data_IF_803604733902
#
_entry.id   IF_803604733902
#
_cell.length_a   1.000
_cell.length_b   1.000
_cell.length_c   1.000
_cell.angle_alpha   90.00
_cell.angle_beta   90.00
_cell.angle_gamma   90.00
#
_symmetry.space_group_name_H-M   'P 1'
#
loop_
_entity.id
_entity.type
_entity.pdbx_description
1 polymer ?
#
# COMPACT_ATOMS: atom_id res chain seq x y z
N UNK A 1 3.42 21.73 -5.12
CA UNK A 1 2.33 21.21 -4.43
C UNK A 1 2.24 19.62 -3.92
N UNK A 2 1.60 19.26 -2.99
CA UNK A 2 1.35 18.06 -2.59
C UNK A 2 -0.01 17.38 -2.67
N UNK A 3 -0.36 16.66 -3.99
CA UNK A 3 -1.45 15.92 -3.72
C UNK A 3 -1.94 15.44 -2.57
N UNK A 4 -4.06 15.74 -2.39
CA UNK A 4 -4.33 15.06 -1.19
C UNK A 4 -4.69 13.81 -1.55
N UNK A 5 -4.80 13.34 -2.83
CA UNK A 5 -4.73 12.27 -3.35
C UNK A 5 -4.19 11.91 -4.61
N UNK A 6 -3.87 10.56 -4.84
CA UNK A 6 -3.87 10.41 -6.69
C UNK A 6 -4.05 8.95 -7.24
N UNK A 7 -4.49 9.21 -8.04
CA UNK A 7 -5.48 8.19 -9.00
C UNK A 7 -4.60 7.61 -9.41
N UNK A 8 -4.24 6.61 -9.50
CA UNK A 8 -3.10 6.09 -10.56
C UNK A 8 -4.00 4.94 -11.25
N UNK A 9 -4.05 4.47 -12.75
CA UNK A 9 -4.38 3.93 -13.53
C UNK A 9 -3.81 3.33 -14.59
N UNK A 10 -4.14 2.49 -15.32
CA UNK A 10 -3.52 1.72 -16.63
C UNK A 10 -4.60 1.86 -18.02
N UNK A 11 -5.64 2.81 -17.86
CA UNK A 11 -6.88 2.83 -18.51
C UNK A 11 -6.65 3.72 -19.52
N UNK A 12 -6.73 3.16 -21.02
CA UNK A 12 -5.92 4.27 -22.44
C UNK A 12 -7.56 4.38 -23.21
N UNK A 13 -7.57 5.12 -24.37
CA UNK A 13 -8.33 5.27 -24.93
C UNK A 13 -9.90 5.72 -24.64
N UNK A 14 -11.15 5.25 -25.12
CA UNK A 14 -11.92 5.44 -25.02
C UNK A 14 -12.47 5.64 -23.47
N UNK A 15 -11.73 4.31 -22.31
CA UNK A 15 -12.12 4.10 -21.05
C UNK A 15 -11.62 5.65 -20.01
N UNK A 16 -10.73 6.13 -20.76
CA UNK A 16 -10.10 7.41 -19.89
C UNK A 16 -10.84 8.52 -19.82
N UNK A 17 -12.00 8.66 -20.60
CA UNK A 17 -13.37 9.82 -20.16
C UNK A 17 -14.25 9.43 -19.23
N UNK A 18 -13.80 8.11 -18.76
CA UNK A 18 -14.57 7.50 -17.22
C UNK A 18 -13.57 7.67 -16.11
N UNK A 19 -12.80 7.14 -16.53
CA UNK A 19 -11.65 7.80 -15.13
C UNK A 19 -11.81 9.51 -15.03
N UNK A 20 -11.95 9.76 -15.97
CA UNK A 20 -11.26 11.64 -16.02
C UNK A 20 -12.75 11.99 -14.88
N UNK A 21 -14.13 11.26 -15.44
CA UNK A 21 -15.62 11.40 -14.74
C UNK A 21 -15.61 11.02 -13.53
N UNK A 22 -14.99 9.76 -13.04
CA UNK A 22 -14.41 8.96 -11.82
C UNK A 22 -13.51 10.23 -10.78
N UNK A 23 -12.63 10.58 -11.23
CA UNK A 23 -11.95 11.43 -10.36
C UNK A 23 -12.53 12.64 -9.86
N UNK A 24 -13.32 13.40 -11.58
CA UNK A 24 -14.07 14.66 -11.22
C UNK A 24 -15.24 14.19 -9.80
N UNK A 25 -15.69 13.24 -10.04
CA UNK A 25 -17.20 13.16 -9.28
C UNK A 25 -16.14 12.74 -7.53
N UNK A 26 -14.70 12.30 -7.37
CA UNK A 26 -14.30 12.14 -6.34
C UNK A 26 -13.98 13.12 -5.53
N UNK A 27 -13.18 14.14 -6.87
CA UNK A 27 -12.92 15.42 -5.99
C UNK A 27 -14.09 15.71 -5.27
N UNK A 28 -14.86 15.76 -6.48
CA UNK A 28 -16.39 16.71 -6.09
C UNK A 28 -17.13 16.27 -4.64
N UNK A 29 -17.09 15.01 -3.86
CA UNK A 29 -17.43 14.38 -3.16
C UNK A 29 -16.20 14.73 -2.30
N UNK A 30 -15.12 14.70 -2.12
CA UNK A 30 -14.38 15.14 -1.09
C UNK A 30 -14.32 16.40 -0.61
N UNK A 31 -14.83 17.47 -1.64
CA UNK A 31 -14.75 18.88 -1.56
C UNK A 31 -16.14 19.40 -1.06
N UNK A 32 -16.83 18.63 -1.01
CA UNK A 32 -18.87 18.19 -0.18
C UNK A 32 -18.37 18.37 1.25
N UNK A 33 -17.40 17.16 1.76
CA UNK A 33 -17.37 17.24 2.92
C UNK A 33 -16.45 17.93 3.69
N UNK A 34 -15.37 18.63 2.90
CA UNK A 34 -14.15 19.05 3.43
C UNK A 34 -14.82 20.97 3.60
N UNK A 35 -15.89 21.07 3.04
CA UNK A 35 -16.44 22.58 3.05
C UNK A 35 -15.58 23.04 2.35
N UNK A 36 -14.90 22.97 1.09
CA UNK A 36 -14.03 23.08 0.28
C UNK A 36 -12.51 23.72 0.72
N UNK A 37 -12.30 23.22 1.47
CA UNK A 37 -10.94 23.84 2.23
C UNK A 37 -9.84 24.29 1.27
N UNK A 38 -9.05 24.58 1.33
CA UNK A 38 -8.26 24.53 0.05
C UNK A 38 -6.88 23.45 0.81
N UNK A 39 -6.20 22.70 -0.36
CA UNK A 39 -5.04 21.40 -0.28
C UNK A 39 -6.10 20.09 0.04
N UNK A 40 -7.28 20.27 -0.64
CA UNK A 40 -7.96 18.93 -1.37
C UNK A 40 -7.87 18.24 -2.33
N UNK A 41 -7.37 18.98 -2.92
CA UNK A 41 -7.00 18.81 -4.38
C UNK A 41 -6.27 17.17 -4.68
N UNK A 42 -7.17 16.17 -5.56
CA UNK A 42 -6.56 15.21 -6.39
C UNK A 42 -5.67 15.32 -7.43
N UNK A 43 -4.92 14.17 -7.68
CA UNK A 43 -4.13 14.76 -9.25
C UNK A 43 -4.55 12.89 -9.45
N UNK A 44 -5.24 12.77 -11.26
CA UNK A 44 -5.18 12.27 -11.76
C UNK A 44 -4.02 11.51 -12.96
N UNK A 45 -3.50 10.67 -12.91
CA UNK A 45 -2.31 9.76 -13.67
C UNK A 45 -2.51 10.42 -14.95
N UNK A 46 -1.08 10.90 -15.79
CA UNK A 46 -1.20 11.20 -17.09
C UNK A 46 -0.21 10.12 -17.52
N UNK A 47 -1.15 9.17 -18.33
CA UNK A 47 -0.58 8.21 -19.43
C UNK A 47 0.70 8.64 -20.41
N UNK A 48 0.67 10.34 -20.60
CA UNK A 48 1.87 10.80 -21.41
C UNK A 48 3.10 10.39 -20.66
N UNK A 49 3.09 9.68 -19.36
CA UNK A 49 4.42 9.29 -18.97
C UNK A 49 5.13 8.23 -19.01
N UNK A 50 4.16 7.07 -20.14
CA UNK A 50 5.13 5.61 -20.11
C UNK A 50 6.05 5.63 -20.68
N UNK A 51 6.26 6.70 -21.63
CA UNK A 51 7.50 7.09 -22.74
C UNK A 51 8.75 7.11 -22.13
N UNK A 52 8.56 7.63 -20.38
CA UNK A 52 9.69 8.06 -19.74
C UNK A 52 9.97 6.70 -18.94
N UNK A 53 9.59 5.93 -18.91
CA UNK A 53 9.89 4.70 -17.97
C UNK A 53 11.12 4.18 -18.13
N UNK A 54 12.53 5.06 -19.23
CA UNK A 54 14.04 4.76 -19.49
C UNK A 54 14.75 5.38 -18.81
N UNK A 55 14.31 6.62 -18.26
CA UNK A 55 15.18 7.68 -17.51
C UNK A 55 15.37 7.58 -15.70
N UNK A 56 16.09 7.49 -15.10
CA UNK A 56 16.43 7.75 -13.88
C UNK A 56 15.61 8.78 -12.97
N UNK A 57 15.00 8.83 -11.79
CA UNK A 57 13.64 8.74 -11.43
C UNK A 57 13.06 9.90 -11.55
N UNK A 58 12.15 9.99 -12.47
CA UNK A 58 11.21 11.15 -12.54
C UNK A 58 10.30 11.37 -11.04
N UNK A 59 10.24 12.44 -10.67
CA UNK A 59 9.44 12.63 -9.91
C UNK A 59 7.99 12.28 -10.36
N UNK A 60 7.53 11.18 -9.39
CA UNK A 60 5.94 10.78 -9.42
C UNK A 60 4.83 10.68 -8.41
N UNK A 61 4.18 11.47 -8.46
CA UNK A 61 2.93 11.92 -7.26
C UNK A 61 2.92 11.00 -6.40
N UNK A 62 3.03 9.62 -6.52
CA UNK A 62 3.01 8.51 -5.55
C UNK A 62 4.01 9.26 -4.78
N UNK A 63 5.27 9.58 -4.58
CA UNK A 63 6.33 9.88 -3.73
C UNK A 63 5.70 10.86 -3.03
N UNK A 64 5.06 11.69 -2.83
CA UNK A 64 3.85 12.55 -1.79
C UNK A 64 3.09 12.78 -1.82
N UNK A 65 2.05 12.40 -2.76
CA UNK A 65 0.50 12.15 -2.02
C UNK A 65 0.46 11.76 -1.01
N UNK A 66 -0.90 11.96 -0.04
CA UNK A 66 -1.20 11.82 0.83
C UNK A 66 -1.93 10.81 1.29
N UNK A 67 -3.00 10.26 -0.04
CA UNK A 67 -3.41 8.73 -0.27
C UNK A 67 -3.30 8.39 -2.06
N UNK A 68 -2.92 7.44 -1.75
CA UNK A 68 -2.90 6.49 -3.64
C UNK A 68 -4.36 5.76 -3.32
N UNK A 69 -5.19 5.85 -4.69
CA UNK A 69 -6.29 5.18 -5.18
C UNK A 69 -5.87 5.06 -6.37
N UNK A 70 -6.15 3.53 -6.41
CA UNK A 70 -5.52 2.16 -7.45
C UNK A 70 -6.87 1.83 -8.19
N UNK A 71 -7.13 2.26 -9.53
CA UNK A 71 -7.94 1.46 -10.53
C UNK A 71 -7.32 0.37 -10.82
N UNK A 72 -7.95 -0.95 -9.82
CA UNK A 72 -7.20 -1.95 -10.51
C UNK A 72 -8.02 -3.05 -11.91
N UNK A 73 -7.62 -3.10 -12.59
CA UNK A 73 -7.42 -3.48 -14.00
C UNK A 73 -6.00 -4.68 -14.19
N UNK A 74 -6.62 -5.88 -14.82
CA UNK A 74 -5.57 -6.72 -15.87
C UNK A 74 -4.42 -6.07 -16.39
N UNK A 75 -4.72 -4.78 -16.85
CA UNK A 75 -3.24 -3.94 -17.54
C UNK A 75 -3.31 -2.70 -16.41
N UNK A 76 -3.33 -2.72 -15.33
CA UNK A 76 -2.94 -1.88 -14.24
C UNK A 76 -1.31 -2.57 -13.56
N UNK A 77 -1.96 -4.08 -13.81
CA UNK A 77 -0.80 -5.08 -13.19
C UNK A 77 0.50 -5.08 -14.58
N UNK A 78 0.21 -4.85 -15.81
CA UNK A 78 1.00 -4.89 -16.30
C UNK A 78 1.33 -3.14 -17.17
N UNK A 79 0.94 -2.46 -16.17
CA UNK A 79 2.08 -1.60 -16.72
C UNK A 79 3.17 -1.27 -15.57
N UNK A 80 4.48 -0.40 -16.34
CA UNK A 80 5.16 -0.57 -15.56
C UNK A 80 5.14 0.56 -14.58
N UNK A 81 4.37 2.01 -15.21
CA UNK A 81 4.36 3.42 -14.64
C UNK A 81 3.38 3.04 -13.26
N UNK A 82 2.47 2.16 -13.48
CA UNK A 82 1.23 2.34 -12.73
C UNK A 82 1.78 1.30 -11.62
N UNK A 83 2.99 -0.03 -11.56
CA UNK A 83 3.18 -0.74 -10.99
C UNK A 83 4.44 0.16 -10.03
N UNK A 84 5.07 1.32 -10.49
CA UNK A 84 6.55 1.88 -9.65
C UNK A 84 5.42 2.80 -8.88
N UNK A 85 4.14 3.45 -9.48
CA UNK A 85 3.85 4.27 -8.58
C UNK A 85 3.04 3.68 -7.36
N UNK A 86 2.36 2.07 -7.30
CA UNK A 86 2.22 1.14 -6.32
C UNK A 86 3.37 1.38 -5.65
N UNK A 87 4.46 0.48 -5.96
CA UNK A 87 5.75 -0.02 -5.60
C UNK A 87 6.55 1.57 -4.14
N UNK A 88 6.55 2.48 -5.18
CA UNK A 88 6.75 3.92 -3.95
C UNK A 88 5.96 3.87 -3.24
N UNK A 89 4.71 3.62 -3.26
CA UNK A 89 4.14 4.25 -2.01
C UNK A 89 3.62 3.00 -0.87
N UNK A 90 4.05 1.90 -1.49
CA UNK A 90 3.76 0.76 -0.54
C UNK A 90 5.19 0.81 -0.09
N UNK A 91 6.63 1.14 -0.45
CA UNK A 91 7.42 1.30 0.61
C UNK A 91 7.33 2.62 0.96
N UNK A 92 6.68 3.81 1.17
CA UNK A 92 6.41 4.89 2.18
C UNK A 92 5.62 4.84 3.52
N UNK A 93 4.82 3.41 2.70
CA UNK A 93 4.04 3.23 4.41
C UNK A 93 4.59 1.84 4.72
N UNK A 94 5.95 0.97 3.99
CA UNK A 94 6.65 0.57 5.29
C UNK A 94 7.52 1.29 6.31
N UNK A 95 8.09 2.38 5.63
CA UNK A 95 8.76 3.18 6.71
C UNK A 95 7.81 3.51 7.40
N UNK A 96 6.65 4.27 7.31
CA UNK A 96 5.66 4.41 8.48
C UNK A 96 5.50 3.30 9.55
N UNK A 97 5.03 2.16 8.72
CA UNK A 97 5.47 1.10 9.79
C UNK A 97 6.12 1.06 10.45
N UNK A 98 7.50 0.81 9.89
CA UNK A 98 8.88 0.88 11.30
C UNK A 98 8.99 2.02 12.00
N UNK A 99 8.50 3.35 11.65
CA UNK A 99 8.61 4.29 12.42
C UNK A 99 7.38 4.35 13.64
N UNK A 100 6.22 4.22 13.28
CA UNK A 100 4.51 4.30 14.26
C UNK A 100 4.76 2.91 14.47
N UNK A 101 4.68 2.01 14.02
CA UNK A 101 4.18 0.41 14.12
C UNK A 101 2.43 0.24 13.70
N UNK A 102 2.09 1.18 12.81
CA UNK A 102 0.43 1.43 11.91
C UNK A 102 0.78 1.20 11.33
N UNK A 103 0.42 -0.51 10.80
CA UNK A 103 -0.20 -0.73 9.32
C UNK A 103 -1.82 -0.79 9.22
N UNK A 104 -2.62 0.22 9.96
CA UNK A 104 -3.88 0.42 9.42
C UNK A 104 -3.71 1.00 8.40
N UNK A 105 -2.91 1.64 7.47
CA UNK A 105 -3.00 2.56 6.19
C UNK A 105 -2.60 2.13 5.07
N UNK A 106 -3.46 2.05 3.90
CA UNK A 106 -2.72 1.21 3.07
C UNK A 106 -3.61 1.73 2.07
N UNK A 107 -2.88 1.42 0.26
CA UNK A 107 -3.41 2.35 -0.53
C UNK A 107 -5.34 2.21 -0.71
N UNK A 108 -6.07 2.79 -1.13
CA UNK A 108 -7.37 2.62 -1.18
C UNK A 108 -7.51 1.95 -3.01
N UNK A 109 -7.82 0.78 -3.17
CA UNK A 109 -8.09 0.09 -4.10
C UNK A 109 -9.76 0.21 -4.47
N UNK A 110 -9.96 0.43 -5.77
CA UNK A 110 -10.95 -0.06 -6.58
C UNK A 110 -10.76 -0.57 -7.60
N UNK A 111 -11.64 -1.85 -7.57
CA UNK A 111 -11.84 -2.62 -8.97
C UNK A 111 -12.45 -1.71 -9.85
N UNK A 112 -11.87 -1.63 -10.77
CA UNK A 112 -11.76 -1.07 -12.12
C UNK A 112 -12.25 -1.60 -13.07
N UNK A 113 -11.63 -2.93 -13.36
CA UNK A 113 -12.38 -3.92 -14.48
C UNK A 113 -12.00 -4.91 -13.59
N UNK A 114 -12.85 -6.01 -13.29
CA UNK A 114 -12.27 -7.59 -12.60
C UNK A 114 -12.31 -8.29 -13.79
N UNK A 115 -12.05 -8.45 -15.01
CA UNK A 115 -11.47 -9.29 -15.96
C UNK A 115 -10.18 -9.48 -15.72
N UNK A 116 -10.07 -10.44 -15.56
CA UNK A 116 -8.36 -11.21 -15.48
C UNK A 116 -7.65 -10.82 -14.24
N UNK A 117 -8.41 -10.22 -13.19
CA UNK A 117 -8.04 -10.11 -11.68
C UNK A 117 -8.11 -11.49 -10.99
N UNK A 118 -7.37 -11.88 -9.61
CA UNK A 118 -7.80 -12.47 -8.96
C UNK A 118 -8.53 -12.65 -8.31
N UNK A 119 -9.72 -13.15 -7.96
CA UNK A 119 -10.70 -13.29 -7.41
C UNK A 119 -11.03 -12.96 -6.13
N UNK A 120 -9.82 -13.15 -5.03
CA UNK A 120 -9.88 -12.83 -3.74
C UNK A 120 -9.38 -11.33 -3.67
N UNK A 121 -8.53 -10.81 -4.58
CA UNK A 121 -8.03 -9.19 -4.99
C UNK A 121 -9.61 -8.20 -5.10
N UNK A 122 -10.40 -8.90 -5.90
CA UNK A 122 -11.90 -8.47 -6.15
C UNK A 122 -12.62 -7.97 -5.06
N UNK A 123 -12.58 -9.62 -4.44
CA UNK A 123 -13.57 -9.65 -3.35
C UNK A 123 -13.32 -8.90 -2.17
N UNK A 124 -11.84 -8.71 -2.28
CA UNK A 124 -11.24 -8.05 -1.03
C UNK A 124 -11.71 -6.41 -1.21
N UNK A 125 -11.01 -6.18 -2.75
CA UNK A 125 -11.33 -5.19 -2.83
C UNK A 125 -12.69 -4.26 -2.95
N UNK A 126 -13.76 -5.15 -3.11
CA UNK A 126 -15.34 -4.89 -3.13
C UNK A 126 -15.47 -5.09 -1.57
N UNK A 127 -15.44 -5.66 -0.66
CA UNK A 127 -15.91 -5.77 0.45
C UNK A 127 -15.33 -4.31 0.89
N UNK A 128 -14.18 -3.87 0.59
CA UNK A 128 -13.46 -2.69 0.97
C UNK A 128 -14.35 -1.40 0.24
N UNK A 129 -14.71 -1.42 -0.82
CA UNK A 129 -15.30 -0.55 -1.31
C UNK A 129 -16.61 -0.16 -1.05
N UNK A 130 -16.82 -1.18 -0.45
CA UNK A 130 -18.93 -1.65 0.17
C UNK A 130 -19.31 -2.22 -0.99
N UNK A 131 -19.70 -3.72 -1.36
CA UNK A 131 -20.32 -4.34 -2.06
C UNK A 131 -21.73 -4.00 -2.20
N UNK A 132 -22.21 -3.16 -2.98
CA UNK A 132 -23.48 -2.53 -2.96
C UNK A 132 -24.56 -3.36 -3.13
N UNK A 133 -25.54 -3.84 -2.29
CA UNK A 133 -26.66 -5.27 -2.26
C UNK A 133 -27.11 -5.04 -3.85
N UNK A 134 -27.76 -6.59 -4.53
CA UNK A 134 -28.05 -6.04 -6.10
C UNK A 134 -27.02 -5.09 -7.15
N UNK A 135 -25.84 -4.99 -7.07
CA UNK A 135 -24.94 -4.97 -7.84
C UNK A 135 -23.99 -6.09 -8.01
N UNK A 136 -23.53 -6.03 -9.83
CA UNK A 136 -22.88 -6.79 -10.29
C UNK A 136 -21.69 -5.95 -10.11
N UNK A 137 -21.13 -4.91 -9.65
CA UNK A 137 -20.03 -4.26 -8.82
C UNK A 137 -19.08 -5.57 -9.17
N UNK A 138 -18.74 -6.63 -8.39
CA UNK A 138 -17.53 -7.56 -7.97
C UNK A 138 -17.18 -7.63 -9.80
N UNK A 139 -18.64 -8.32 -10.38
CA UNK A 139 -18.33 -9.02 -11.52
C UNK A 139 -17.93 -8.14 -12.73
N UNK A 140 -18.35 -6.73 -12.42
CA UNK A 140 -18.22 -5.93 -13.58
C UNK A 140 -16.88 -4.34 -13.57
N UNK A 141 -16.88 -4.32 -12.58
CA UNK A 141 -15.92 -3.20 -11.85
C UNK A 141 -16.86 -1.77 -11.79
N UNK A 142 -15.57 -0.68 -11.48
CA UNK A 142 -16.74 0.97 -11.49
C UNK A 142 -16.73 1.38 -12.75
N UNK A 143 -15.96 0.79 -13.96
CA UNK A 143 -15.78 1.49 -15.32
C UNK A 143 -17.54 0.88 -16.13
N UNK A 144 -18.10 -0.13 -15.48
CA UNK A 144 -18.96 -0.18 -15.97
C UNK A 144 -20.22 0.24 -15.33
N UNK A 145 -20.44 0.51 -13.94
CA UNK A 145 -20.76 0.83 -13.59
C UNK A 145 -20.85 2.75 -14.07
N UNK A 146 -20.19 3.17 -14.41
CA UNK A 146 -20.42 4.76 -15.06
C UNK A 146 -20.88 4.46 -16.32
N UNK A 147 -20.84 3.75 -17.06
CA UNK A 147 -21.63 3.28 -18.30
C UNK A 147 -23.48 2.95 -18.07
N UNK A 148 -23.70 2.84 -17.20
CA UNK A 148 -25.27 2.17 -17.14
C UNK A 148 -25.45 3.27 -16.26
N UNK A 149 -27.11 3.85 -16.87
CA UNK A 149 -27.63 4.50 -15.94
C UNK A 149 -28.32 4.30 -15.20
N UNK A 150 -28.95 3.02 -14.93
CA UNK A 150 -29.04 2.18 -14.01
C UNK A 150 -28.33 1.50 -12.62
N UNK A 151 -27.47 1.57 -13.45
CA UNK A 151 -26.32 1.44 -12.13
C UNK A 151 -25.68 2.45 -11.00
N UNK A 152 -26.49 3.84 -11.19
CA UNK A 152 -25.97 4.98 -10.89
C UNK A 152 -26.17 5.15 -9.08
N UNK A 153 -27.01 4.39 -8.42
CA UNK A 153 -27.03 4.21 -7.22
C UNK A 153 -25.73 3.57 -6.89
N UNK A 154 -25.56 2.11 -7.52
CA UNK A 154 -24.45 1.34 -7.01
C UNK A 154 -23.00 2.54 -7.24
N UNK A 155 -22.65 2.69 -8.47
CA UNK A 155 -21.85 3.74 -8.84
C UNK A 155 -21.66 5.02 -7.38
N UNK A 156 -22.93 5.49 -6.77
CA UNK A 156 -22.35 6.90 -6.17
C UNK A 156 -21.97 6.15 -4.52
N UNK A 157 -22.41 4.95 -4.33
CA UNK A 157 -22.32 3.98 -3.30
C UNK A 157 -20.60 3.97 -3.36
N UNK A 158 -19.99 3.14 -4.44
CA UNK A 158 -18.72 3.03 -4.27
C UNK A 158 -17.80 4.27 -4.20
N UNK A 159 -18.53 5.12 -4.79
CA UNK A 159 -17.90 7.13 -4.62
C UNK A 159 -17.58 7.61 -3.07
N UNK A 160 -18.69 7.20 -2.38
CA UNK A 160 -18.83 7.37 -1.17
C UNK A 160 -17.70 6.82 -0.02
N UNK A 161 -18.24 5.36 -0.29
CA UNK A 161 -16.72 5.14 -0.05
C UNK A 161 -15.93 4.99 -0.03
N UNK A 162 -15.21 5.18 -1.44
CA UNK A 162 -13.82 5.29 -2.07
C UNK A 162 -13.42 6.83 -1.04
N UNK A 163 -14.39 7.75 -0.82
CA UNK A 163 -14.29 8.98 -0.53
C UNK A 163 -13.85 9.52 1.13
N UNK A 164 -14.52 8.17 1.83
CA UNK A 164 -14.48 8.08 3.09
C UNK A 164 -13.26 7.08 3.13
N UNK A 165 -12.43 6.54 2.98
CA UNK A 165 -11.65 5.83 2.85
C UNK A 165 -10.32 6.89 2.39
N UNK A 166 -10.20 8.00 1.80
CA UNK A 166 -9.37 8.85 1.13
C UNK A 166 -9.34 9.71 2.48
N UNK A 167 -10.13 10.44 2.64
CA UNK A 167 -10.01 10.84 4.08
C UNK A 167 -9.55 10.51 5.24
N UNK A 168 -9.79 8.92 5.26
CA UNK A 168 -9.34 8.67 6.65
C UNK A 168 -7.82 7.95 6.37
N UNK A 169 -7.29 7.64 5.49
CA UNK A 169 -6.26 7.52 4.66
C UNK A 169 -5.20 9.13 4.99
N UNK A 170 -5.61 9.60 4.02
CA UNK A 170 -5.09 11.02 4.01
C UNK A 170 -4.65 11.84 5.34
N UNK A 171 -5.39 11.16 6.53
CA UNK A 171 -5.03 12.28 8.09
C UNK A 171 -3.84 11.50 8.17
N UNK A 172 -3.89 10.04 7.72
CA UNK A 172 -2.85 8.97 8.37
C UNK A 172 -1.77 8.99 6.79
N UNK A 173 -0.80 10.44 6.85
CA UNK A 173 -0.09 10.75 5.55
C UNK A 173 1.05 9.58 5.64
N UNK A 174 1.40 9.04 4.80
CA UNK A 174 3.15 8.55 4.93
C UNK A 174 3.78 9.54 4.86
N UNK A 175 5.32 9.11 5.25
CA UNK A 175 6.22 9.96 5.06
C UNK A 175 6.75 10.18 3.37
N UNK A 176 7.08 11.44 2.80
CA UNK A 176 7.62 11.67 1.67
C UNK A 176 8.33 11.05 0.98
N UNK A 177 9.00 10.68 -0.36
CA UNK A 177 10.10 10.35 -0.58
C UNK A 177 10.65 11.26 -1.72
N UNK A 178 12.20 11.50 -1.85
CA UNK A 178 13.06 12.49 -2.51
C UNK A 178 13.36 10.99 -4.27
N UNK A 179 13.88 11.78 -5.46
CA UNK A 179 14.41 11.01 -6.08
C UNK A 179 15.10 10.33 -6.01
N UNK A 180 16.02 10.37 -4.91
CA UNK A 180 16.94 9.67 -4.21
C UNK A 180 16.90 8.74 -3.68
N UNK A 181 15.78 8.93 -2.94
CA UNK A 181 15.29 7.53 -1.96
C UNK A 181 14.38 6.62 -2.85
N UNK A 182 14.29 6.73 -4.07
CA UNK A 182 13.32 5.59 -4.95
C UNK A 182 14.47 4.84 -5.84
N UNK A 183 15.91 5.48 -5.96
CA UNK A 183 16.60 5.26 -6.58
C UNK A 183 17.16 3.55 -6.02
N UNK A 184 16.78 3.34 -5.03
CA UNK A 184 17.27 1.50 -4.40
C UNK A 184 15.99 0.87 -4.29
N UNK A 185 14.95 1.54 -5.10
CA UNK A 185 13.67 0.90 -5.13
C UNK A 185 14.17 -0.80 -6.51
N UNK A 186 13.52 -1.92 -6.08
CA UNK A 186 13.30 -2.63 -7.18
C UNK A 186 11.30 -2.77 -7.39
N UNK A 187 11.23 -1.63 -8.68
CA UNK A 187 9.90 -1.79 -8.89
C UNK A 187 8.85 -3.32 -8.63
N UNK A 188 8.04 -2.93 -7.69
CA UNK A 188 6.81 -4.96 -8.15
C UNK A 188 7.05 -5.17 -9.39
N UNK A 189 7.63 -6.60 -9.28
CA UNK A 189 7.63 -7.61 -10.42
C UNK A 189 5.99 -7.89 -10.78
N UNK A 190 5.46 -7.16 -11.14
CA UNK A 190 3.82 -8.20 -11.46
C UNK A 190 3.96 -9.65 -11.76
N UNK A 191 3.04 -10.17 -11.45
CA UNK A 191 2.69 -11.51 -12.00
C UNK A 191 3.40 -12.17 -12.93
N UNK A 192 4.44 -12.74 -12.82
CA UNK A 192 4.21 -14.02 -13.96
C UNK A 192 3.17 -14.88 -13.36
N UNK A 193 2.68 -15.13 -14.85
CA UNK A 193 1.15 -15.99 -15.24
C UNK A 193 1.13 -17.01 -14.30
N UNK A 194 1.46 -17.55 -13.44
CA UNK A 194 1.72 -19.05 -12.74
C UNK A 194 1.95 -18.92 -11.35
N UNK A 195 1.47 -17.83 -10.72
CA UNK A 195 1.98 -17.21 -9.24
C UNK A 195 0.74 -16.77 -8.88
N UNK A 196 0.08 -17.97 -7.59
CA UNK A 196 -0.63 -16.95 -6.91
C UNK A 196 0.11 -16.05 -6.03
N UNK A 197 -0.31 -14.77 -6.21
CA UNK A 197 0.19 -13.47 -5.26
C UNK A 197 -0.03 -13.66 -3.90
N UNK A 198 0.18 -14.29 -3.19
CA UNK A 198 0.13 -14.10 -1.86
C UNK A 198 0.06 -12.71 -1.19
N UNK A 199 -1.00 -12.25 -0.65
CA UNK A 199 -1.61 -11.15 -0.50
C UNK A 199 -0.84 -10.79 0.94
N UNK A 200 -0.28 -11.71 1.20
CA UNK A 200 0.57 -11.78 2.88
C UNK A 200 2.04 -11.98 2.00
N UNK A 201 2.19 -10.55 1.46
CA UNK A 201 3.84 -9.87 1.69
C UNK A 201 4.50 -9.38 2.71
N UNK A 202 4.77 -10.14 4.22
CA UNK A 202 5.75 -9.40 4.93
C UNK A 202 6.76 -9.58 3.96
N UNK A 203 7.61 -8.14 4.10
CA UNK A 203 8.73 -7.61 3.13
C UNK A 203 9.56 -7.87 4.35
N UNK A 204 10.67 -8.59 3.93
CA UNK A 204 11.51 -8.91 5.10
C UNK A 204 12.34 -7.45 5.16
N UNK A 205 12.60 -7.28 6.18
CA UNK A 205 13.11 -5.76 6.52
C UNK A 205 14.22 -5.99 5.52
N UNK A 206 14.32 -4.62 4.52
CA UNK A 206 15.85 -4.28 3.99
C UNK A 206 16.69 -3.63 5.29
N UNK A 207 18.12 -4.22 5.00
CA UNK A 207 18.88 -4.10 6.37
C UNK A 207 19.27 -1.61 5.69
N UNK A 208 18.66 -1.30 6.78
CA UNK A 208 19.15 0.09 6.96
C UNK A 208 20.43 0.67 6.99
N UNK A 209 21.35 0.96 6.24
CA UNK A 209 22.58 0.82 6.80
C UNK A 209 23.12 2.03 7.49
N UNK A 210 22.36 3.08 8.08
CA UNK A 210 22.39 3.94 9.43
C UNK A 210 22.39 3.18 10.66
N UNK A 211 21.50 1.76 10.64
CA UNK A 211 21.43 1.23 11.56
C UNK A 211 22.40 -0.14 12.62
N UNK A 212 23.61 0.60 12.50
CA UNK A 212 24.45 0.34 13.15
C UNK A 212 24.58 -0.09 14.60
N UNK A 213 24.22 -1.74 14.46
CA UNK A 213 24.45 -2.01 15.77
C UNK A 213 26.11 -2.25 16.69
N UNK A 214 25.85 -1.30 17.26
CA UNK A 214 27.61 -1.30 18.46
C UNK A 214 27.27 -2.66 19.14
N UNK A 215 27.49 -3.83 18.14
CA UNK A 215 28.43 -4.96 19.21
C UNK A 215 29.42 -5.89 18.58
N UNK A 216 30.80 -5.48 19.80
CA UNK A 216 31.85 -6.13 19.36
C UNK A 216 32.18 -7.32 18.60
N UNK A 217 33.56 -7.15 17.96
CA UNK A 217 33.70 -8.79 16.83
C UNK A 217 34.16 -9.87 17.63
N UNK A 218 33.43 -10.84 17.34
CA UNK A 218 34.45 -12.25 17.93
C UNK A 218 34.73 -12.99 16.33
N UNK A 219 36.33 -12.89 16.42
CA UNK A 219 37.21 -13.75 16.16
C UNK A 219 36.70 -15.01 15.55
N UNK A 220 37.32 -15.54 14.48
CA UNK A 220 37.40 -16.72 13.40
C UNK A 220 38.44 -17.59 14.54
N UNK A 221 37.49 -18.98 14.40
CA UNK A 221 38.29 -20.17 14.46
C UNK A 221 37.95 -21.45 13.86
N UNK A 222 38.65 -22.04 13.03
CA UNK A 222 38.04 -22.92 12.18
C UNK A 222 36.97 -24.68 12.76
N UNK A 223 36.65 -25.14 11.47
CA UNK A 223 36.34 -26.60 11.77
C UNK A 223 37.24 -27.94 11.81
N UNK A 224 36.44 -28.66 12.34
CA UNK A 224 36.73 -29.89 12.19
C UNK A 224 37.26 -31.07 13.00
N UNK A 225 36.91 -31.95 13.87
CA UNK A 225 37.05 -33.71 13.91
C UNK A 225 36.11 -33.93 14.84
N UNK A 226 34.97 -34.66 14.36
CA UNK A 226 34.19 -36.84 15.38
C UNK A 226 34.89 -36.75 16.25
N UNK A 227 34.32 -37.18 17.50
CA UNK A 227 33.81 -38.43 17.45
C UNK A 227 33.63 -38.25 18.86
N UNK A 228 32.53 -39.71 19.12
CA UNK A 228 31.55 -39.97 20.29
C UNK A 228 30.18 -39.93 20.61
N UNK A 229 29.22 -40.46 20.80
CA UNK A 229 27.93 -40.44 21.58
C UNK A 229 28.34 -41.81 22.73
N UNK A 230 27.94 -41.76 24.15
CA UNK A 230 26.44 -41.89 24.17
C UNK A 230 25.96 -41.38 25.65
N UNK A 231 24.85 -41.99 25.32
CA UNK A 231 23.52 -41.63 26.50
C UNK A 231 23.07 -40.57 27.50
N UNK A 232 21.86 -40.23 27.76
CA UNK A 232 20.90 -39.82 28.95
C UNK A 232 20.17 -38.42 28.49
N UNK A 233 19.06 -37.93 28.65
CA UNK A 233 18.19 -37.41 28.50
C UNK A 233 17.62 -36.32 28.62
N UNK A 234 16.18 -35.34 28.45
CA UNK A 234 16.21 -34.31 27.73
C UNK A 234 15.84 -32.82 28.95
N UNK A 235 16.22 -31.42 28.16
CA UNK A 235 15.43 -30.38 28.98
C UNK A 235 14.87 -29.80 27.94
N UNK A 236 13.67 -29.98 27.79
CA UNK A 236 13.28 -28.79 27.49
C UNK A 236 13.08 -27.43 28.04
N UNK A 237 13.44 -26.21 27.78
CA UNK A 237 13.33 -24.69 28.28
C UNK A 237 12.51 -23.81 27.43
N UNK A 238 10.95 -23.92 27.83
CA UNK A 238 10.22 -22.84 26.99
C UNK A 238 10.46 -21.07 27.28
N UNK A 239 11.11 -20.36 26.74
CA UNK A 239 11.34 -19.03 27.04
C UNK A 239 10.17 -18.09 27.03
N UNK A 240 8.78 -18.82 27.72
CA UNK A 240 7.44 -17.72 28.10
C UNK A 240 7.27 -18.58 29.70
N UNK A 241 7.49 -17.59 30.54
CA UNK A 241 6.80 -17.37 31.58
C UNK A 241 6.85 -15.79 31.95
N UNK A 242 5.57 -15.37 32.09
CA UNK A 242 5.21 -14.00 33.00
C UNK A 242 5.61 -13.92 34.19
N UNK A 243 5.88 -12.90 34.64
CA UNK A 243 6.24 -12.39 35.58
C UNK A 243 4.49 -12.22 36.75
N UNK A 244 4.29 -13.34 37.64
CA UNK A 244 3.24 -13.05 38.35
C UNK A 244 4.13 -12.65 39.74
N UNK A 245 3.26 -11.42 40.04
CA UNK A 245 2.78 -10.52 41.23
C UNK A 245 4.22 -10.14 42.23
N UNK A 246 4.64 -9.12 42.46
CA UNK A 246 5.19 -8.66 43.39
C UNK A 246 6.47 -7.21 43.97
N UNK A 247 6.33 -6.89 42.52
CA UNK A 247 7.86 -5.89 42.60
C UNK A 247 6.72 -4.36 42.04
N UNK A 248 7.01 -3.46 42.91
CA UNK A 248 6.50 -2.43 42.77
C UNK A 248 7.30 -1.58 42.25
N UNK A 249 7.16 -0.14 41.05
CA UNK A 249 8.46 0.62 40.75
C UNK A 249 8.87 1.26 41.52
N UNK A 250 10.17 1.80 41.72
CA UNK A 250 10.77 2.61 42.63
C UNK A 250 10.71 3.88 41.95
N UNK A 251 10.32 4.96 41.16
CA UNK A 251 10.22 6.15 41.08
C UNK A 251 11.28 6.90 42.15
N UNK A 252 12.38 6.96 41.03
CA UNK A 252 13.06 8.29 41.95
C UNK A 252 13.84 9.35 40.64
N UNK A 253 13.01 10.46 41.20
CA UNK A 253 13.09 12.03 40.21
C UNK A 253 12.48 12.59 41.95
N UNK A 254 13.32 13.92 41.73
CA UNK A 254 14.80 14.56 41.32
C UNK A 254 15.28 15.49 42.50
N UNK A 255 16.43 16.19 42.52
CA UNK A 255 16.98 17.11 43.01
C UNK A 255 18.66 17.26 43.27
N UNK A 256 19.06 17.78 43.30
CA UNK A 256 20.68 18.07 43.56
C UNK A 256 21.35 18.93 42.65
#
# INVERSE_FOLDING_TARGET
MVPYFYVSHAVEGAGRRDVEHFHADLQTEIRGRTDRAPGYDGLLADHRRSDLALAPPAEVPAMNCRCLVVLYSQEYFRSPSCTYDLSVFEERLSWRLHRTGDASVRPVGVVWQSAGLPARLVEETARQTGRPAGTDYPRAGVGQLIRDPAARGGYLRVLRNVADRVLSAADRTPPTMTAHDVGYLTPFRAMSRTSAVSWDVHLAPVPVPWLRRTGTPQETAPQGTAIERPDSPPRTRSWFSSPADGERPVLRGPHG
#
